data_IF_780728831006
#
_entry.id   IF_780728831006
#
_cell.length_a   1.000
_cell.length_b   1.000
_cell.length_c   1.000
_cell.angle_alpha   90.00
_cell.angle_beta   90.00
_cell.angle_gamma   90.00
#
_symmetry.space_group_name_H-M   'P 1'
#
loop_
_entity.id
_entity.type
_entity.pdbx_description
1 polymer ?
#
# COMPACT_ATOMS: atom_id res chain seq x y z
N UNK A 1 0.71 4.14 9.36
CA UNK A 1 1.72 4.65 8.36
C UNK A 1 1.00 5.30 7.96
N UNK A 2 2.17 5.95 6.69
CA UNK A 2 1.69 6.85 5.74
C UNK A 2 2.32 6.71 4.43
N UNK A 3 1.33 6.67 2.90
CA UNK A 3 1.94 6.50 2.13
C UNK A 3 1.88 7.86 1.29
N UNK A 4 2.88 8.44 0.40
CA UNK A 4 2.71 9.58 0.02
C UNK A 4 2.90 8.94 -1.71
N UNK A 5 1.36 9.57 -2.65
CA UNK A 5 1.94 9.45 -4.08
C UNK A 5 2.48 10.68 -4.82
N UNK A 6 3.06 11.10 -5.58
CA UNK A 6 3.72 11.82 -5.98
C UNK A 6 2.77 12.33 -7.39
N UNK A 7 2.92 13.86 -7.26
CA UNK A 7 1.50 14.35 -8.09
C UNK A 7 1.51 14.41 -9.22
N UNK A 8 2.33 13.89 -9.85
CA UNK A 8 3.19 14.10 -11.54
C UNK A 8 1.86 12.45 -11.58
N UNK A 9 1.87 11.97 -10.68
CA UNK A 9 1.15 10.18 -11.45
C UNK A 9 -0.51 10.72 -11.06
N UNK A 10 -1.19 10.23 -12.49
CA UNK A 10 -2.62 10.60 -12.49
C UNK A 10 -3.73 10.06 -11.19
N UNK A 11 -4.31 10.87 -10.54
CA UNK A 11 -5.17 10.45 -9.86
C UNK A 11 -6.11 9.50 -10.09
N UNK A 12 -6.29 9.07 -11.81
CA UNK A 12 -7.36 8.30 -12.30
C UNK A 12 -6.21 6.93 -12.29
N UNK A 13 -5.15 6.63 -12.15
CA UNK A 13 -4.28 5.32 -12.36
C UNK A 13 -3.87 5.04 -11.12
N UNK A 14 -4.16 5.24 -9.72
CA UNK A 14 -4.22 4.49 -8.95
C UNK A 14 -5.22 4.69 -7.43
N UNK A 15 -5.40 3.74 -6.64
CA UNK A 15 -6.51 3.67 -5.82
C UNK A 15 -6.06 3.01 -4.52
N UNK A 16 -6.68 3.86 -3.07
CA UNK A 16 -6.12 3.00 -2.24
C UNK A 16 -7.05 1.48 -2.09
N UNK A 17 -6.11 0.69 -1.66
CA UNK A 17 -6.92 -0.71 -1.10
C UNK A 17 -7.20 -0.67 0.03
N UNK A 18 -8.22 -1.00 0.59
CA UNK A 18 -8.85 -1.10 1.94
C UNK A 18 -8.25 -1.76 2.54
N UNK A 19 -7.86 -1.86 3.75
CA UNK A 19 -7.35 -2.86 4.68
C UNK A 19 -7.58 -2.96 5.83
N UNK A 20 -8.22 -3.49 7.07
CA UNK A 20 -8.80 -3.69 8.27
C UNK A 20 -7.10 -3.92 9.18
N UNK A 21 -5.76 -2.88 9.14
CA UNK A 21 -4.66 -2.85 9.30
C UNK A 21 -4.13 -1.56 9.76
N UNK A 22 -4.23 -0.79 11.29
CA UNK A 22 -3.60 0.40 11.29
C UNK A 22 -2.06 0.45 10.70
N UNK A 23 -1.35 -0.75 10.93
CA UNK A 23 -0.13 -0.88 10.62
C UNK A 23 0.38 -0.93 8.93
N UNK A 24 -0.86 -1.35 8.15
CA UNK A 24 -0.31 -1.20 6.76
C UNK A 24 -1.06 -0.11 5.81
N UNK A 25 -0.75 0.63 5.10
CA UNK A 25 -1.34 1.27 3.58
C UNK A 25 -1.20 0.57 2.62
N UNK A 26 -2.29 0.45 1.72
CA UNK A 26 -1.75 -0.43 0.22
C UNK A 26 -2.64 1.00 -0.71
N UNK A 27 -1.82 0.58 -2.16
CA UNK A 27 -2.19 1.25 -3.14
C UNK A 27 -2.35 0.34 -4.32
N UNK A 28 -3.33 0.12 -5.37
CA UNK A 28 -3.42 -0.37 -6.55
C UNK A 28 -2.92 0.92 -7.34
N UNK A 29 -1.71 0.25 -8.32
CA UNK A 29 -1.10 1.45 -9.41
C UNK A 29 -1.67 0.74 -10.69
N UNK A 30 -2.41 1.80 -11.71
CA UNK A 30 -2.85 0.88 -12.70
C UNK A 30 -2.28 1.48 -14.17
N UNK A 31 -1.21 1.17 -15.35
CA UNK A 31 -1.14 2.01 -16.42
C UNK A 31 -0.90 0.52 -17.61
N UNK A 32 -0.03 0.56 -18.71
CA UNK A 32 0.45 -0.15 -19.95
C UNK A 32 1.02 -1.26 -18.90
N UNK A 33 1.50 -0.94 -18.11
CA UNK A 33 2.63 -2.28 -17.67
C UNK A 33 2.00 -3.03 -16.53
N UNK A 34 0.40 -3.01 -16.77
CA UNK A 34 -0.80 -3.92 -16.29
C UNK A 34 -0.58 -2.90 -14.76
N UNK A 35 -1.03 -4.11 -13.49
CA UNK A 35 -1.46 -3.52 -12.59
C UNK A 35 -0.24 -4.13 -11.22
N UNK A 36 0.11 -2.89 -10.35
CA UNK A 36 0.63 -2.58 -9.34
C UNK A 36 0.77 -2.79 -8.10
N UNK A 37 0.80 -3.18 -7.29
CA UNK A 37 0.06 -3.21 -5.68
C UNK A 37 1.61 -2.88 -4.65
N UNK A 38 1.27 -1.97 -4.09
CA UNK A 38 2.31 -1.61 -3.50
C UNK A 38 1.85 -1.17 -2.04
N UNK A 39 2.58 -2.28 -0.98
CA UNK A 39 2.20 -2.18 0.29
C UNK A 39 3.27 -1.42 1.47
N UNK A 40 2.74 -0.65 2.06
CA UNK A 40 3.86 0.31 2.98
C UNK A 40 2.93 -0.45 4.10
N UNK A 41 4.28 -1.42 5.06
CA UNK A 41 3.89 -2.20 6.15
C UNK A 41 4.77 -1.78 7.29
N UNK A 42 4.48 -1.10 8.09
CA UNK A 42 4.66 -0.32 9.35
C UNK A 42 5.27 -1.89 10.09
N UNK A 43 6.69 -2.30 10.85
CA UNK A 43 6.81 -3.04 11.21
C UNK A 43 6.83 -2.63 12.88
N UNK A 44 6.36 -2.56 13.85
CA UNK A 44 6.05 -2.40 15.08
C UNK A 44 7.35 -2.89 15.76
N UNK A 45 7.67 -4.03 15.56
CA UNK A 45 9.06 -5.16 16.31
C UNK A 45 8.79 -5.55 17.36
N UNK A 46 7.48 -5.33 17.96
CA UNK A 46 7.26 -5.49 19.41
C UNK A 46 6.24 -6.97 18.90
N UNK A 47 5.89 -7.85 18.26
CA UNK A 47 5.10 -8.80 18.00
C UNK A 47 6.04 -9.36 16.73
N UNK A 48 6.78 -10.80 16.78
CA UNK A 48 6.81 -11.44 15.75
C UNK A 48 5.29 -11.79 14.32
N UNK A 49 4.69 -10.94 14.41
CA UNK A 49 3.00 -11.41 13.68
C UNK A 49 3.13 -10.64 11.80
N UNK A 50 4.45 -10.15 11.74
CA UNK A 50 4.54 -8.93 10.77
C UNK A 50 4.31 -9.75 9.26
N UNK A 51 4.92 -11.14 9.17
CA UNK A 51 4.86 -12.05 8.23
C UNK A 51 2.96 -12.87 7.66
N UNK A 52 2.48 -12.91 8.78
CA UNK A 52 1.31 -13.22 8.53
C UNK A 52 0.17 -12.35 7.80
N UNK A 53 0.83 -11.29 6.85
CA UNK A 53 -0.43 -10.41 6.30
C UNK A 53 -0.43 -10.50 4.77
N UNK A 54 0.09 -11.45 4.24
CA UNK A 54 0.36 -11.74 2.79
C UNK A 54 -0.88 -12.80 2.63
#
# INVERSE_FOLDING_TARGET
SILLVNKKISKNTWHIIPLESPNVTAIELTGNFGKVHIYNIYNPCDHNRTIRFL
#
